data_IF_905986312537
#
_entry.id   IF_905986312537
#
_cell.length_a   1.000
_cell.length_b   1.000
_cell.length_c   1.000
_cell.angle_alpha   90.00
_cell.angle_beta   90.00
_cell.angle_gamma   90.00
#
_symmetry.space_group_name_H-M   'P 1'
#
loop_
_entity.id
_entity.type
_entity.pdbx_description
1 polymer ?
#
# COMPACT_ATOMS: atom_id res chain seq x y z
N UNK A 1 -6.63 6.31 -18.71
CA UNK A 1 -7.42 5.05 -19.34
C UNK A 1 -8.69 5.26 -18.59
N UNK A 2 -10.02 4.81 -19.12
CA UNK A 2 -11.45 4.93 -18.26
C UNK A 2 -11.70 3.73 -17.25
N UNK A 3 -11.28 3.76 -16.53
CA UNK A 3 -10.95 2.85 -15.52
C UNK A 3 -10.80 3.75 -14.02
N UNK A 4 -11.31 3.22 -12.76
CA UNK A 4 -12.29 3.54 -11.73
C UNK A 4 -10.82 4.05 -10.65
N UNK A 5 -9.88 3.83 -10.70
CA UNK A 5 -8.56 4.22 -10.01
C UNK A 5 -8.42 5.90 -9.62
N UNK A 6 -8.13 6.20 -8.67
CA UNK A 6 -7.55 7.57 -8.10
C UNK A 6 -6.44 8.37 -7.43
N UNK A 7 -5.46 8.95 -8.03
CA UNK A 7 -4.49 9.31 -7.14
C UNK A 7 -5.00 9.94 -5.57
N UNK A 8 -4.37 9.62 -4.83
CA UNK A 8 -4.22 10.03 -3.23
C UNK A 8 -3.31 10.58 -3.05
N UNK A 9 -2.93 11.38 -1.56
CA UNK A 9 -1.74 11.61 -0.98
C UNK A 9 -1.91 11.47 0.69
N UNK A 10 -1.03 10.87 0.75
CA UNK A 10 -1.01 10.12 2.30
C UNK A 10 -0.49 11.10 3.51
N UNK A 11 -1.29 11.01 4.42
CA UNK A 11 -1.03 11.76 5.73
C UNK A 11 -0.28 10.69 6.91
N UNK A 12 0.04 10.84 7.97
CA UNK A 12 0.81 10.55 8.91
C UNK A 12 -0.66 9.60 9.92
N UNK A 13 -1.77 9.74 9.86
CA UNK A 13 -2.94 9.22 10.17
C UNK A 13 -3.44 8.31 8.91
N UNK A 14 -3.59 7.01 9.27
CA UNK A 14 -4.52 6.13 9.06
C UNK A 14 -5.62 6.56 7.96
N UNK A 15 -5.47 6.42 6.61
CA UNK A 15 -6.63 6.83 5.50
C UNK A 15 -7.29 5.65 5.20
N UNK A 16 -8.28 5.67 4.43
CA UNK A 16 -9.36 4.43 3.90
C UNK A 16 -9.69 4.91 2.70
N UNK A 17 -9.06 3.94 1.73
CA UNK A 17 -10.14 3.72 0.48
C UNK A 17 -10.78 2.78 0.79
N UNK A 18 -12.32 2.45 -0.31
CA UNK A 18 -12.99 1.48 -0.47
C UNK A 18 -13.49 1.88 -2.14
N UNK A 19 -13.48 1.12 -2.78
CA UNK A 19 -13.68 0.90 -4.15
C UNK A 19 -14.77 -0.64 -4.46
N UNK A 20 -15.11 -0.07 -5.44
CA UNK A 20 -16.12 -1.70 -5.92
C UNK A 20 -16.24 -1.13 -7.34
N UNK A 21 -15.33 -2.23 -8.05
CA UNK A 21 -15.84 -2.69 -9.69
C UNK A 21 -15.76 -4.05 -10.21
N UNK A 22 -16.06 -4.09 -11.40
CA UNK A 22 -16.10 -5.54 -12.43
C UNK A 22 -17.66 -5.19 -13.01
N UNK A 23 -17.98 -6.32 -13.03
CA UNK A 23 -19.19 -6.65 -13.93
C UNK A 23 -20.43 -7.17 -12.90
N UNK A 24 -21.53 -6.60 -12.43
CA UNK A 24 -21.87 -7.56 -11.79
C UNK A 24 -22.71 -8.74 -12.60
N UNK A 25 -23.12 -8.73 -13.75
CA UNK A 25 -23.69 -9.45 -15.10
C UNK A 25 -22.67 -10.62 -15.59
N UNK A 26 -21.43 -10.35 -14.81
CA UNK A 26 -20.56 -11.29 -15.54
C UNK A 26 -20.85 -12.76 -14.92
N UNK A 27 -21.39 -13.67 -15.02
CA UNK A 27 -21.92 -15.16 -15.15
C UNK A 27 -20.01 -16.25 -14.99
N UNK A 28 -19.88 -16.12 -15.99
CA UNK A 28 -18.36 -16.80 -16.37
C UNK A 28 -16.69 -15.93 -16.43
N UNK A 29 -15.92 -16.64 -16.13
CA UNK A 29 -14.66 -15.11 -16.27
C UNK A 29 -14.35 -14.33 -17.28
N UNK A 30 -14.13 -13.53 -17.68
CA UNK A 30 -13.75 -12.82 -18.81
C UNK A 30 -12.43 -13.38 -19.18
N UNK A 31 -11.53 -13.18 -20.38
CA UNK A 31 -10.46 -13.81 -20.24
C UNK A 31 -9.75 -12.73 -20.63
N UNK A 32 -10.18 -11.69 -20.23
CA UNK A 32 -9.38 -10.60 -20.03
C UNK A 32 -9.67 -9.59 -18.79
N UNK A 33 -8.41 -9.36 -17.79
CA UNK A 33 -8.59 -8.55 -16.71
C UNK A 33 -9.42 -6.78 -17.04
N UNK A 34 -10.04 -6.64 -16.40
CA UNK A 34 -11.18 -5.35 -15.84
C UNK A 34 -9.58 -4.37 -14.92
N UNK A 35 -9.30 -3.49 -14.88
CA UNK A 35 -7.93 -2.96 -13.85
C UNK A 35 -8.89 -1.67 -13.01
N UNK A 36 -8.25 -1.39 -11.77
CA UNK A 36 -8.35 -0.24 -10.75
C UNK A 36 -7.37 -0.05 -10.35
N UNK A 37 -6.66 1.13 -11.03
CA UNK A 37 -5.50 1.26 -10.17
C UNK A 37 -5.41 2.80 -9.51
N UNK A 38 -5.10 2.68 -8.23
CA UNK A 38 -5.05 3.53 -7.44
C UNK A 38 -3.36 3.92 -7.39
N UNK A 39 -2.93 5.76 -7.15
CA UNK A 39 -1.82 5.72 -7.13
C UNK A 39 -1.81 6.44 -5.58
N UNK A 40 -0.55 6.09 -4.68
CA UNK A 40 -0.31 7.09 -3.62
C UNK A 40 0.83 7.86 -3.11
N UNK A 41 0.74 8.85 -3.21
CA UNK A 41 1.49 9.80 -3.26
C UNK A 41 2.48 9.80 -1.61
N UNK A 42 3.28 9.71 -1.27
CA UNK A 42 3.85 10.15 -0.05
C UNK A 42 4.70 11.65 -0.39
N UNK A 43 3.98 12.51 0.65
CA UNK A 43 5.63 13.56 1.02
C UNK A 43 6.82 13.53 0.92
N UNK A 44 7.56 14.26 1.12
CA UNK A 44 8.95 14.24 0.81
C UNK A 44 10.14 13.44 1.45
N UNK A 45 10.50 12.53 1.52
CA UNK A 45 11.17 12.20 2.25
C UNK A 45 10.21 10.92 2.73
N UNK A 46 9.24 10.48 3.07
CA UNK A 46 8.20 9.34 3.71
C UNK A 46 8.03 8.40 2.61
N UNK A 47 7.74 7.11 3.53
CA UNK A 47 7.14 6.34 2.33
C UNK A 47 5.95 5.89 2.81
N UNK A 48 5.31 4.71 1.91
CA UNK A 48 3.90 4.56 2.30
C UNK A 48 3.74 3.17 2.75
N UNK A 49 3.33 3.41 4.36
CA UNK A 49 2.70 1.86 4.87
C UNK A 49 1.16 1.59 4.06
N UNK A 50 0.87 0.45 3.51
CA UNK A 50 -0.74 -0.07 3.42
C UNK A 50 -0.88 -1.12 3.33
N UNK A 51 -2.31 -1.76 3.81
CA UNK A 51 -2.51 -2.85 4.36
C UNK A 51 -3.72 -2.71 3.64
N UNK A 52 -4.73 -4.39 2.98
CA UNK A 52 -6.03 -4.15 3.02
C UNK A 52 -7.01 -5.00 4.27
N UNK A 53 -7.70 -4.26 4.52
CA UNK A 53 -8.43 -4.26 5.62
C UNK A 53 -9.92 -5.57 5.45
N UNK A 54 -10.47 -5.45 4.23
CA UNK A 54 -11.60 -6.24 3.97
C UNK A 54 -11.34 -5.97 2.52
N UNK A 55 -12.64 -7.38 1.84
CA UNK A 55 -12.60 -7.96 0.58
C UNK A 55 -14.04 -8.10 0.66
N UNK A 56 -14.81 -8.10 -0.14
CA UNK A 56 -16.48 -8.52 -0.75
C UNK A 56 -16.48 -8.68 -1.72
N UNK A 57 -17.11 -10.08 -2.21
CA UNK A 57 -17.25 -10.94 -3.16
C UNK A 57 -16.31 -11.26 -3.63
N UNK A 58 -14.49 -11.08 -3.21
CA UNK A 58 -13.56 -11.64 -3.73
C UNK A 58 -13.65 -13.39 -3.41
N UNK A 59 -13.27 -13.73 -5.05
CA UNK A 59 -13.24 -15.41 -5.15
C UNK A 59 -12.13 -15.79 -4.56
N UNK A 60 -11.44 -16.27 -3.49
CA UNK A 60 -10.04 -16.77 -2.63
C UNK A 60 -10.42 -18.34 -3.68
N UNK A 61 -9.43 -18.25 -4.80
CA UNK A 61 -8.61 -19.46 -5.18
C UNK A 61 -6.99 -19.10 -5.53
N UNK A 62 -6.42 -20.69 -5.63
CA UNK A 62 -4.98 -20.21 -5.85
C UNK A 62 -4.94 -19.42 -6.74
N UNK A 63 -3.86 -18.89 -6.42
CA UNK A 63 -3.05 -17.65 -7.33
C UNK A 63 -4.18 -15.91 -7.47
N UNK A 64 -5.26 -16.34 -6.68
CA UNK A 64 -6.24 -15.20 -6.98
C UNK A 64 -6.60 -14.69 -8.41
N UNK A 65 -6.81 -15.42 -9.20
CA UNK A 65 -7.01 -15.39 -10.96
C UNK A 65 -8.34 -14.83 -11.00
N UNK A 66 -9.26 -14.86 -10.58
CA UNK A 66 -10.24 -13.94 -10.93
C UNK A 66 -10.83 -13.05 -10.42
N UNK A 67 -10.36 -12.25 -9.47
CA UNK A 67 -10.63 -10.98 -8.61
C UNK A 67 -10.01 -10.92 -7.90
N UNK A 68 -8.76 -9.76 -7.49
CA UNK A 68 -8.21 -9.63 -6.02
C UNK A 68 -7.19 -7.79 -6.67
N UNK A 69 -6.58 -7.62 -5.40
CA UNK A 69 -5.97 -6.55 -5.21
C UNK A 69 -4.35 -6.66 -4.84
N UNK A 70 -4.14 -5.87 -5.90
CA UNK A 70 -2.46 -6.35 -5.20
C UNK A 70 -1.62 -5.08 -4.84
N UNK A 71 -0.55 -4.91 -4.01
CA UNK A 71 0.08 -4.02 -3.17
C UNK A 71 1.60 -4.13 -3.86
N UNK A 72 2.16 -3.02 -4.53
CA UNK A 72 3.41 -2.95 -4.88
C UNK A 72 4.58 -2.72 -3.77
N UNK A 73 4.67 -3.22 -3.50
CA UNK A 73 5.53 -3.00 -1.78
C UNK A 73 6.51 -4.02 -1.73
N UNK A 74 6.72 -5.21 -2.29
CA UNK A 74 7.60 -5.70 -2.58
C UNK A 74 8.50 -5.73 -3.49
N UNK A 75 10.13 -5.74 -3.59
CA UNK A 75 10.95 -5.82 -4.64
C UNK A 75 11.48 -3.93 -4.62
N UNK A 76 12.71 -4.12 -5.70
CA UNK A 76 12.84 -2.90 -5.93
C UNK A 76 12.75 -2.73 -7.88
N UNK A 77 12.06 -3.57 -8.01
CA UNK A 77 11.35 -3.19 -9.51
C UNK A 77 10.07 -3.38 -9.52
N UNK A 78 9.50 -2.17 -10.21
CA UNK A 78 8.08 -1.71 -10.34
C UNK A 78 7.62 -2.83 -11.22
N UNK A 79 8.20 -4.02 -12.29
CA UNK A 79 7.48 -4.63 -13.06
C UNK A 79 7.35 -5.89 -12.61
N UNK A 80 7.73 -6.17 -11.42
CA UNK A 80 7.07 -7.57 -10.81
C UNK A 80 6.25 -7.42 -9.74
N UNK A 81 5.36 -8.52 -10.68
CA UNK A 81 4.11 -9.09 -9.79
C UNK A 81 4.42 -9.29 -8.00
N UNK A 82 3.56 -8.57 -7.28
CA UNK A 82 3.28 -8.26 -5.90
C UNK A 82 2.71 -9.37 -5.86
N UNK A 83 2.55 -10.39 -4.52
CA UNK A 83 1.57 -11.27 -3.81
C UNK A 83 0.24 -10.59 -4.37
N UNK A 84 -0.73 -11.52 -5.10
CA UNK A 84 -2.38 -10.93 -5.16
C UNK A 84 -2.95 -11.69 -4.00
N UNK A 85 -4.21 -10.54 -3.56
CA UNK A 85 -4.96 -10.84 -2.21
C UNK A 85 -6.00 -11.21 -2.68
N UNK A 86 -6.82 -12.28 -2.31
CA UNK A 86 -8.14 -12.70 -2.58
C UNK A 86 -8.56 -13.25 -1.43
N UNK A 87 -8.03 -13.51 -0.33
CA UNK A 87 -8.38 -14.28 0.62
C UNK A 87 -8.18 -13.76 1.92
N UNK A 88 -9.40 -13.90 2.54
CA UNK A 88 -9.74 -13.30 4.14
C UNK A 88 -8.15 -13.58 5.07
N UNK A 89 -7.59 -14.40 4.73
CA UNK A 89 -6.22 -15.02 6.21
C UNK A 89 -5.21 -14.11 5.26
N UNK A 90 -5.28 -13.45 4.13
CA UNK A 90 -3.94 -12.33 3.69
C UNK A 90 -4.50 -10.73 4.46
N UNK A 91 -5.32 -10.39 4.62
CA UNK A 91 -5.75 -9.52 5.66
C UNK A 91 -4.87 -8.71 6.39
N UNK A 92 -4.91 -7.10 6.56
CA UNK A 92 -4.24 -6.83 7.74
C UNK A 92 -2.63 -6.92 7.78
N UNK A 93 -2.38 -7.55 6.65
CA UNK A 93 -0.81 -7.41 6.54
C UNK A 93 -0.13 -6.04 5.97
N UNK A 94 0.71 -5.37 7.14
CA UNK A 94 1.63 -4.38 6.69
C UNK A 94 2.61 -4.07 5.56
N UNK A 95 2.52 -3.55 4.53
CA UNK A 95 3.76 -3.69 3.40
C UNK A 95 3.87 -2.29 3.46
N UNK A 96 5.54 -1.61 3.42
CA UNK A 96 6.35 -0.25 3.14
C UNK A 96 6.83 -0.22 2.20
N UNK A 97 6.07 0.52 0.89
CA UNK A 97 6.48 0.33 -0.21
C UNK A 97 7.85 1.01 -0.52
N UNK A 98 8.39 0.61 -1.37
CA UNK A 98 10.14 1.65 -1.35
C UNK A 98 9.47 2.50 -2.85
N UNK A 99 8.41 2.72 -3.49
CA UNK A 99 7.94 3.61 -4.76
C UNK A 99 7.08 4.59 -4.34
N UNK A 100 6.95 5.98 -4.72
CA UNK A 100 6.32 6.87 -4.72
C UNK A 100 6.31 7.24 -6.37
N UNK A 101 4.97 7.54 -6.25
CA UNK A 101 3.41 7.09 -6.07
C UNK A 101 3.68 5.37 -5.97
N UNK A 102 3.18 5.14 -5.01
CA UNK A 102 2.44 3.38 -4.58
C UNK A 102 1.71 2.84 -5.55
N UNK A 103 2.11 2.07 -6.67
CA UNK A 103 0.51 1.39 -7.33
C UNK A 103 0.16 0.90 -6.65
N UNK A 104 -1.38 0.52 -6.76
CA UNK A 104 -2.01 -0.34 -5.37
C UNK A 104 -3.04 -0.54 -6.83
N UNK A 105 -2.96 -1.87 -7.45
CA UNK A 105 -3.67 -2.63 -8.81
C UNK A 105 -4.47 -3.60 -8.40
N UNK A 106 -6.00 -3.44 -9.07
CA UNK A 106 -7.16 -4.27 -8.72
C UNK A 106 -7.29 -4.91 -9.97
N UNK A 107 -7.75 -6.43 -10.11
CA UNK A 107 -7.60 -7.05 -10.86
C UNK A 107 -8.99 -7.75 -11.02
N UNK A 108 -9.90 -7.82 -12.03
CA UNK A 108 -11.32 -8.49 -11.91
C UNK A 108 -11.55 -9.16 -13.30
N UNK A 109 -11.81 -10.10 -13.97
CA UNK A 109 -12.83 -11.14 -14.60
C UNK A 109 -14.50 -11.65 -14.09
N UNK A 110 -14.33 -11.82 -12.79
CA UNK A 110 -15.93 -11.88 -12.24
C UNK A 110 -16.81 -11.54 -11.47
N UNK A 111 -17.76 -11.13 -11.76
CA UNK A 111 -18.78 -10.61 -10.87
C UNK A 111 -18.22 -9.14 -10.39
N UNK A 112 -19.00 -8.14 -9.53
CA UNK A 112 -18.52 -7.07 -8.77
C UNK A 112 -17.91 -7.31 -7.56
N UNK A 113 -16.31 -7.16 -6.94
CA UNK A 113 -15.84 -6.89 -6.01
C UNK A 113 -15.35 -5.59 -5.15
N UNK A 114 -16.08 -5.64 -3.99
CA UNK A 114 -14.99 -4.52 -3.55
C UNK A 114 -14.14 -4.71 -2.88
N UNK A 115 -12.97 -4.04 -2.52
CA UNK A 115 -11.48 -4.02 -1.59
C UNK A 115 -11.67 -2.45 -0.78
N UNK A 116 -11.30 -3.05 0.14
CA UNK A 116 -10.90 -1.74 1.50
C UNK A 116 -9.47 -1.68 1.40
N UNK A 117 -8.98 -0.60 1.69
CA UNK A 117 -7.25 -0.90 1.65
C UNK A 117 -7.02 0.52 3.13
N UNK A 118 -6.64 0.57 3.53
CA UNK A 118 -5.87 1.80 4.68
C UNK A 118 -4.45 1.89 3.99
N UNK A 119 -4.10 3.28 4.22
CA UNK A 119 -2.85 3.63 3.59
C UNK A 119 -2.25 5.06 4.18
N UNK A 120 -1.17 5.09 4.96
CA UNK A 120 -0.79 6.25 5.55
C UNK A 120 0.77 6.66 5.40
N UNK A 121 1.27 7.63 5.15
CA UNK A 121 2.59 7.71 5.60
C UNK A 121 3.81 7.35 6.42
N UNK A 122 4.46 7.19 6.06
CA UNK A 122 6.11 6.35 7.25
C UNK A 122 7.16 6.82 7.21
N UNK A 123 7.32 7.55 8.76
CA UNK A 123 9.11 8.68 8.66
C UNK A 123 9.93 6.59 8.57
N UNK A 124 10.74 6.69 7.66
CA UNK A 124 11.58 5.51 7.71
C UNK A 124 12.47 6.37 8.48
N UNK A 125 12.65 5.03 9.91
CA UNK A 125 14.25 5.48 10.50
C UNK A 125 14.38 4.40 9.28
N UNK A 126 15.84 5.27 8.98
CA UNK A 126 16.78 4.41 8.43
C UNK A 126 17.70 3.45 9.63
N UNK A 127 17.76 1.70 9.48
CA UNK A 127 18.01 1.14 10.73
C UNK A 127 19.08 1.86 11.60
N UNK A 128 18.68 1.93 12.64
CA UNK A 128 19.76 2.04 13.96
C UNK A 128 20.40 0.74 13.63
N UNK A 129 21.01 0.90 12.98
CA UNK A 129 22.05 -0.08 13.19
C UNK A 129 23.03 0.21 14.35
N UNK A 130 22.91 -0.38 15.53
CA UNK A 130 23.76 -0.08 16.55
C UNK A 130 23.25 1.35 17.31
N UNK A 131 22.40 1.64 17.75
CA UNK A 131 22.98 2.58 18.89
C UNK A 131 22.11 1.90 20.39
N UNK A 132 22.94 1.96 21.58
CA UNK A 132 22.31 1.10 22.93
C UNK A 132 20.73 1.90 23.17
N UNK A 133 20.09 1.09 23.91
CA UNK A 133 19.01 1.77 24.19
C UNK A 133 18.75 1.93 25.26
N UNK A 134 19.95 3.05 26.10
CA UNK A 134 19.97 3.24 27.03
C UNK A 134 19.77 5.49 26.90
N UNK A 135 19.36 6.11 26.44
CA UNK A 135 19.08 7.84 26.25
C UNK A 135 17.92 7.91 25.48
N UNK A 136 16.44 7.95 26.39
CA UNK A 136 15.29 8.62 25.61
C UNK A 136 16.00 10.01 25.80
N UNK A 137 15.11 10.96 25.29
CA UNK A 137 14.60 12.28 25.05
C UNK A 137 15.41 13.00 25.44
N UNK A 138 16.42 13.63 24.39
CA UNK A 138 16.35 14.80 24.02
C UNK A 138 16.22 15.93 23.03
N UNK A 139 15.17 16.41 23.04
CA UNK A 139 14.53 17.53 21.79
C UNK A 139 15.59 18.66 21.44
N UNK A 140 15.91 18.59 19.96
CA UNK A 140 16.65 19.60 20.10
C UNK A 140 16.35 20.81 19.52
N UNK A 141 15.89 21.93 20.73
CA UNK A 141 15.28 23.26 20.64
C UNK A 141 17.12 24.04 20.50
N UNK A 142 17.35 24.70 20.45
CA UNK A 142 17.65 25.73 20.42
C UNK A 142 19.42 25.83 20.40
N UNK A 143 20.00 26.51 19.55
CA UNK A 143 21.40 27.01 19.31
C UNK A 143 22.40 26.59 20.69
N UNK A 144 23.82 25.88 20.69
CA UNK A 144 24.57 26.22 21.34
C UNK A 144 25.98 26.09 20.29
N UNK A 145 26.41 27.29 20.00
CA UNK A 145 28.12 27.48 19.65
C UNK A 145 28.72 26.95 21.28
N UNK A 146 29.79 26.20 21.10
CA UNK A 146 30.85 26.65 21.97
C UNK A 146 31.91 25.85 21.36
N UNK A 147 33.24 26.34 20.89
CA UNK A 147 34.32 25.94 20.49
C UNK A 147 34.88 25.89 22.04
N UNK A 148 36.01 24.60 22.02
CA UNK A 148 37.25 24.07 22.53
C UNK A 148 38.42 23.78 21.64
N UNK A 149 39.77 23.90 21.55
CA UNK A 149 40.77 24.21 21.09
C UNK A 149 41.51 22.96 22.04
N UNK A 150 41.86 21.95 21.65
CA UNK A 150 43.57 21.58 21.42
C UNK A 150 43.83 19.97 20.66
#
# INVERSE_FOLDING_TARGET
>A
PGGCGVGLTATAAWQVQQFTFGNAAATTPSDTYMQCNHYIWAPAGKRIQVRVTNLNNAQCRNGCHLNSIELKTINNHKRVTNPRICCTEQLNQVGTSNYIPTPIISYNRLLTSTYTFHYRNHTSVRKQLWTNPTLQDIEVGSLVLLFYSF
#
